data_IF_586017473810
#
_entry.id   IF_586017473810
#
_cell.length_a   1.000
_cell.length_b   1.000
_cell.length_c   1.000
_cell.angle_alpha   90.00
_cell.angle_beta   90.00
_cell.angle_gamma   90.00
#
_symmetry.space_group_name_H-M   'P 1'
#
loop_
_entity.id
_entity.type
_entity.pdbx_description
1 polymer ?
#
# COMPACT_ATOMS: atom_id res chain seq x y z
N UNK A 1 -7.71 5.80 7.82
CA UNK A 1 -6.65 4.78 7.15
C UNK A 1 -5.14 5.30 7.22
N UNK A 2 -4.48 4.14 8.11
CA UNK A 2 -2.90 4.26 7.85
C UNK A 2 -2.64 3.85 6.62
N UNK A 3 -1.58 4.74 5.40
CA UNK A 3 -1.06 3.46 4.54
C UNK A 3 0.53 3.96 4.88
N UNK A 4 1.38 3.20 5.18
CA UNK A 4 2.67 2.80 5.17
C UNK A 4 3.60 2.22 4.25
N UNK A 5 4.57 2.65 3.05
CA UNK A 5 5.25 2.66 2.02
C UNK A 5 6.65 1.67 3.00
N UNK A 6 6.63 0.51 2.50
CA UNK A 6 7.87 -0.53 3.04
C UNK A 6 8.36 -0.96 2.03
N UNK A 7 9.62 -0.85 1.84
CA UNK A 7 10.41 -1.63 1.10
C UNK A 7 11.25 -0.98 -0.04
N UNK A 8 11.89 -1.42 -0.84
CA UNK A 8 12.98 -1.22 -2.06
C UNK A 8 13.62 -1.65 -2.36
N UNK A 9 13.99 -2.62 -3.54
CA UNK A 9 15.17 -3.45 -3.63
C UNK A 9 15.95 -2.98 -3.71
N UNK A 10 16.98 -3.77 -3.08
CA UNK A 10 18.69 -2.90 -2.34
C UNK A 10 19.19 -1.80 -1.93
N UNK A 11 18.10 -1.64 -0.65
CA UNK A 11 18.27 -0.71 -0.11
C UNK A 11 18.64 0.93 -0.30
N UNK A 12 17.67 1.45 -1.48
CA UNK A 12 17.41 1.96 -1.95
C UNK A 12 15.96 2.73 -1.36
N UNK A 13 16.33 3.25 -0.44
CA UNK A 13 14.89 3.22 1.08
C UNK A 13 16.01 3.52 2.20
N UNK A 14 16.64 4.39 2.06
CA UNK A 14 17.69 4.31 3.63
C UNK A 14 17.20 4.60 4.90
N UNK A 15 18.28 4.23 5.90
CA UNK A 15 17.53 4.51 7.13
C UNK A 15 16.25 5.40 7.54
N UNK A 16 16.43 6.06 7.22
CA UNK A 16 15.63 7.35 7.13
C UNK A 16 14.45 7.88 6.19
N UNK A 17 13.94 7.34 5.43
CA UNK A 17 12.65 7.43 3.98
C UNK A 17 11.60 6.23 4.57
N UNK A 18 10.44 7.35 4.96
CA UNK A 18 9.56 6.46 5.77
C UNK A 18 7.90 7.10 4.37
N UNK A 19 7.84 6.74 3.72
CA UNK A 19 6.71 7.38 2.96
C UNK A 19 5.38 6.76 4.01
N UNK A 20 4.59 7.65 4.28
CA UNK A 20 3.82 7.77 5.04
C UNK A 20 2.60 8.52 4.51
N UNK A 21 1.06 7.82 3.88
CA UNK A 21 0.00 8.35 3.53
C UNK A 21 -1.10 8.27 5.22
N UNK A 22 -2.05 9.10 5.22
CA UNK A 22 -3.18 9.09 5.85
C UNK A 22 -4.17 9.36 4.52
N UNK A 23 -5.19 8.28 4.40
CA UNK A 23 -6.54 8.77 3.82
C UNK A 23 -7.65 8.07 4.65
N UNK A 24 -9.19 9.31 4.20
CA UNK A 24 -10.01 8.40 4.29
C UNK A 24 -10.04 7.33 3.22
N UNK A 25 -10.97 5.89 3.98
CA UNK A 25 -11.86 5.15 2.94
C UNK A 25 -12.55 5.93 2.18
N UNK A 26 -13.32 6.76 2.76
CA UNK A 26 -14.40 7.62 2.38
C UNK A 26 -13.72 8.59 1.23
N UNK A 27 -12.84 9.42 1.04
CA UNK A 27 -11.87 9.64 -0.02
C UNK A 27 -11.47 9.07 -1.22
N UNK A 28 -11.87 7.69 -1.00
CA UNK A 28 -11.34 6.49 -1.88
C UNK A 28 -12.50 6.41 -2.88
N UNK A 29 -12.36 6.23 -3.99
CA UNK A 29 -13.25 5.84 -5.24
C UNK A 29 -14.16 4.69 -5.00
N UNK A 30 -15.27 4.55 -5.00
CA UNK A 30 -16.13 3.19 -5.08
C UNK A 30 -15.25 1.83 -5.37
N UNK A 31 -14.61 2.04 -6.49
CA UNK A 31 -13.80 1.31 -7.30
C UNK A 31 -12.67 0.60 -5.99
N UNK A 32 -12.07 2.12 -5.63
CA UNK A 32 -10.51 1.64 -4.69
C UNK A 32 -11.32 1.14 -3.17
N UNK A 33 -12.26 1.54 -2.86
CA UNK A 33 -12.84 1.13 -1.83
C UNK A 33 -12.94 -0.12 -1.84
N UNK A 34 -13.68 -0.61 -3.09
CA UNK A 34 -14.09 -1.96 -3.12
C UNK A 34 -12.89 -3.08 -3.44
N UNK A 35 -11.62 -2.48 -3.71
CA UNK A 35 -10.63 -3.50 -4.12
C UNK A 35 -10.02 -3.41 -2.29
N UNK A 36 -9.77 -2.59 -1.75
CA UNK A 36 -9.17 -2.46 -0.47
C UNK A 36 -10.08 -3.41 0.81
N UNK A 37 -11.49 -2.59 0.61
CA UNK A 37 -12.32 -3.73 1.47
C UNK A 37 -11.59 -5.52 0.89
N UNK A 38 -11.88 -6.04 -0.62
CA UNK A 38 -11.47 -7.07 -0.90
C UNK A 38 -10.09 -7.69 -0.32
N UNK A 39 -9.46 -6.56 -0.25
CA UNK A 39 -7.88 -7.04 0.26
C UNK A 39 -7.81 -7.21 1.94
N UNK A 40 -8.60 -6.71 2.54
CA UNK A 40 -9.03 -6.69 4.06
C UNK A 40 -10.00 -8.05 4.03
N UNK A 41 -10.68 -8.19 3.22
CA UNK A 41 -11.53 -9.29 3.59
C UNK A 41 -10.76 -10.77 3.11
N UNK A 42 -10.07 -11.03 1.84
CA UNK A 42 -8.80 -12.23 2.26
C UNK A 42 -7.70 -11.40 1.55
N UNK A 43 -6.81 -11.09 2.41
CA UNK A 43 -5.16 -10.88 2.17
C UNK A 43 -4.65 -12.29 1.55
N UNK A 44 -5.11 -13.17 1.45
CA UNK A 44 -4.55 -14.23 0.72
C UNK A 44 -4.76 -14.30 -0.76
N UNK A 45 -5.47 -13.47 -1.25
CA UNK A 45 -6.12 -13.62 -2.17
C UNK A 45 -5.41 -12.06 -3.18
N UNK A 46 -4.82 -11.68 -2.42
CA UNK A 46 -3.58 -10.75 -2.97
C UNK A 46 -3.30 -11.14 -4.45
N UNK A 47 -3.44 -10.61 -5.35
CA UNK A 47 -2.83 -11.21 -6.67
C UNK A 47 -1.11 -11.71 -6.55
N UNK A 48 -0.50 -12.49 -6.77
CA UNK A 48 0.70 -12.64 -6.79
C UNK A 48 1.58 -11.72 -7.93
N UNK A 49 2.75 -11.09 -7.68
CA UNK A 49 3.41 -10.36 -8.74
C UNK A 49 3.54 -10.72 -9.71
N UNK A 50 3.22 -10.74 -11.35
CA UNK A 50 3.25 -11.22 -12.23
C UNK A 50 4.65 -11.08 -12.63
N UNK A 51 5.11 -12.71 -13.04
CA UNK A 51 6.41 -12.51 -13.23
C UNK A 51 7.23 -11.57 -14.44
N UNK A 52 8.21 -10.86 -13.96
CA UNK A 52 8.54 -9.78 -14.40
C UNK A 52 7.88 -8.30 -14.13
N UNK A 53 7.18 -8.01 -12.72
CA UNK A 53 6.54 -7.13 -12.36
C UNK A 53 7.38 -7.00 -10.66
N UNK A 54 8.61 -7.16 -10.83
CA UNK A 54 9.28 -6.52 -9.56
C UNK A 54 8.83 -5.51 -8.38
N UNK A 55 8.02 -5.98 -7.73
CA UNK A 55 7.52 -4.96 -6.84
C UNK A 55 8.57 -4.32 -6.03
N UNK A 56 8.83 -2.86 -6.57
CA UNK A 56 9.84 -2.04 -5.58
C UNK A 56 9.31 -1.78 -3.97
N UNK A 57 8.03 -2.42 -4.36
CA UNK A 57 7.75 -1.18 -2.89
C UNK A 57 6.87 -2.21 -2.35
N UNK A 58 6.31 -2.57 -0.56
CA UNK A 58 5.23 -2.89 -0.31
C UNK A 58 4.77 -1.87 0.59
N UNK A 59 3.31 -2.01 0.28
CA UNK A 59 2.54 -1.11 1.69
C UNK A 59 1.82 -2.07 2.50
N UNK A 60 2.17 -1.49 3.55
CA UNK A 60 1.09 -1.29 4.87
C UNK A 60 -0.04 -0.55 4.80
N UNK A 61 -1.24 -1.18 4.88
CA UNK A 61 -2.06 -0.55 5.16
C UNK A 61 -2.82 -0.94 6.28
N UNK A 62 -3.25 0.15 7.19
CA UNK A 62 -4.11 -0.14 8.86
C UNK A 62 -5.16 0.60 8.44
N UNK A 63 -5.94 -0.36 9.01
CA UNK A 63 -7.19 -0.01 9.14
C UNK A 63 -7.99 -0.11 10.28
N UNK A 64 -7.89 0.56 11.23
CA UNK A 64 -8.33 0.55 12.85
C UNK A 64 -7.85 -0.44 13.74
N UNK A 65 -8.19 -1.67 13.52
CA UNK A 65 -7.15 -2.59 14.23
C UNK A 65 -6.97 -3.39 13.29
N UNK A 66 -7.10 -3.84 12.23
CA UNK A 66 -6.43 -4.79 10.93
C UNK A 66 -5.43 -3.83 10.39
N UNK A 67 -4.34 -4.76 10.30
CA UNK A 67 -2.81 -4.42 8.94
C UNK A 67 -2.93 -5.17 8.28
N UNK A 68 -3.28 -5.47 6.96
CA UNK A 68 -2.66 -5.64 5.59
C UNK A 68 -1.33 -5.80 4.92
N UNK A 69 -0.76 -6.59 4.64
CA UNK A 69 0.70 -5.66 3.72
C UNK A 69 0.27 -6.27 2.39
N UNK A 70 -0.01 -5.34 1.55
CA UNK A 70 -0.01 -5.43 -0.16
C UNK A 70 0.89 -5.28 -1.05
N UNK A 71 1.01 -5.67 -1.91
CA UNK A 71 2.28 -5.38 -3.13
C UNK A 71 2.08 -3.98 -3.71
N UNK A 72 3.05 -3.14 -4.24
CA UNK A 72 2.46 -1.95 -5.11
C UNK A 72 1.66 -1.90 -6.20
N UNK A 73 1.71 -3.23 -6.66
CA UNK A 73 0.74 -3.66 -8.08
C UNK A 73 -0.54 -3.82 -7.93
N UNK A 74 -0.86 -4.26 -6.30
CA UNK A 74 -2.19 -4.68 -5.92
C UNK A 74 -2.52 -3.68 -5.24
N UNK A 75 -1.94 -2.76 -4.86
CA UNK A 75 -2.15 -1.11 -4.51
C UNK A 75 -3.07 -0.46 -5.30
N UNK A 76 -4.29 0.24 -5.26
CA UNK A 76 -4.81 0.94 -6.07
C UNK A 76 -3.89 2.33 -6.27
N UNK A 77 -3.78 2.71 -7.23
CA UNK A 77 -2.85 4.25 -7.70
C UNK A 77 -3.14 5.27 -6.96
N UNK A 78 -4.71 5.49 -6.67
CA UNK A 78 -5.21 5.96 -5.53
C UNK A 78 -4.33 6.53 -3.97
N UNK A 79 -4.39 5.11 -3.58
CA UNK A 79 -3.63 4.99 -2.60
C UNK A 79 -2.04 5.08 -2.70
N UNK A 80 -1.50 4.74 -3.49
CA UNK A 80 -0.02 5.26 -3.89
C UNK A 80 0.62 6.52 -3.72
N UNK A 81 -0.63 7.09 -4.79
CA UNK A 81 -0.56 8.78 -5.19
C UNK A 81 -1.07 9.58 -3.65
N UNK A 82 -1.87 9.03 -2.80
CA UNK A 82 -2.23 9.81 -1.57
C UNK A 82 -0.78 9.33 -0.12
N UNK A 83 -0.03 8.51 -0.46
CA UNK A 83 1.28 8.14 0.02
C UNK A 83 1.92 9.79 -0.58
N UNK A 84 2.54 10.06 0.55
CA UNK A 84 3.41 11.40 0.32
C UNK A 84 4.63 10.66 1.12
N UNK A 85 6.02 11.05 -0.22
CA UNK A 85 6.91 10.80 0.55
C UNK A 85 7.52 11.87 1.61
N UNK A 86 7.84 11.61 2.86
CA UNK A 86 8.19 11.98 4.23
C UNK A 86 9.61 11.99 4.25
N UNK A 87 10.25 12.94 3.43
CA UNK A 87 12.09 13.01 4.11
C UNK A 87 11.94 13.62 5.94
N UNK A 88 11.72 12.87 6.63
CA UNK A 88 12.89 13.28 7.78
C UNK A 88 14.03 13.64 8.06
#
# INVERSE_FOLDING_TARGET
MKIERVGGVAGFGGPHLKSRGELAVSDLSSADQKTVESLFADPKKIPAARSGQADAFSYRITRGAQTIEVPEHAVPSTIKNSVKDVLE
#
